data_IF_495020226671
#
_entry.id   IF_495020226671
#
_cell.length_a   1.000
_cell.length_b   1.000
_cell.length_c   1.000
_cell.angle_alpha   90.00
_cell.angle_beta   90.00
_cell.angle_gamma   90.00
#
_symmetry.space_group_name_H-M   'P 1'
#
loop_
_entity.id
_entity.type
_entity.pdbx_description
1 polymer ?
#
# COMPACT_ATOMS: atom_id res chain seq x y z
N UNK A 1 -7.56 -2.24 10.98
CA UNK A 1 -8.09 -1.00 11.26
C UNK A 1 -8.38 -0.16 10.13
N UNK A 2 -9.66 0.61 10.20
CA UNK A 2 -9.61 1.82 9.03
C UNK A 2 -8.32 3.22 9.05
N UNK A 3 -7.69 2.84 7.83
CA UNK A 3 -6.44 3.96 7.98
C UNK A 3 -7.32 5.05 7.16
N UNK A 4 -6.81 6.40 7.55
CA UNK A 4 -6.62 7.38 6.82
C UNK A 4 -5.66 8.47 6.96
N UNK A 5 -5.15 8.67 5.85
CA UNK A 5 -4.16 10.20 5.54
C UNK A 5 -5.16 10.88 5.91
N UNK A 6 -5.61 11.15 7.10
CA UNK A 6 -6.47 12.28 7.71
C UNK A 6 -6.03 13.76 7.43
N UNK A 7 -4.90 13.52 7.10
CA UNK A 7 -3.78 14.62 6.87
C UNK A 7 -2.86 15.05 5.33
N UNK A 8 -3.36 14.45 4.60
CA UNK A 8 -3.05 15.03 3.35
C UNK A 8 -2.76 15.93 2.92
N UNK A 9 -1.38 17.38 3.19
CA UNK A 9 -1.28 18.74 3.37
C UNK A 9 -1.84 19.58 2.00
N UNK A 10 -2.60 19.36 1.75
CA UNK A 10 -3.00 20.11 0.06
C UNK A 10 -3.77 21.30 -0.03
N UNK A 11 -3.39 22.07 -0.48
CA UNK A 11 -3.75 23.31 -1.07
C UNK A 11 -4.64 24.23 -0.10
N UNK A 12 -4.67 25.68 -0.67
CA UNK A 12 -5.09 26.70 -0.24
C UNK A 12 -6.97 26.98 -0.44
N UNK A 13 -7.25 25.90 -1.71
CA UNK A 13 -8.48 26.17 -2.23
C UNK A 13 -9.33 25.37 -1.76
N UNK A 14 -9.32 24.30 -1.31
CA UNK A 14 -10.61 23.26 -0.23
C UNK A 14 -9.85 22.57 1.04
N UNK A 15 -9.57 22.51 1.86
CA UNK A 15 -9.81 21.34 3.13
C UNK A 15 -10.89 20.42 3.06
N UNK A 16 -10.73 19.79 1.93
CA UNK A 16 -11.42 18.52 1.45
C UNK A 16 -11.35 17.42 1.93
N UNK A 17 -11.78 17.05 2.79
CA UNK A 17 -11.40 15.99 4.08
C UNK A 17 -11.57 14.50 3.41
N UNK A 18 -10.85 14.31 2.87
CA UNK A 18 -10.68 13.37 2.01
C UNK A 18 -10.79 11.22 2.72
N UNK A 19 -11.91 11.61 3.80
CA UNK A 19 -11.45 10.40 4.48
C UNK A 19 -12.44 9.22 4.51
N UNK A 20 -13.00 8.99 3.39
CA UNK A 20 -12.63 7.49 2.63
C UNK A 20 -12.13 6.73 1.42
N UNK A 21 -11.96 7.53 0.44
CA UNK A 21 -11.05 7.30 -0.94
C UNK A 21 -8.99 7.10 -0.48
N UNK A 22 -8.99 7.86 0.83
CA UNK A 22 -7.44 7.63 1.22
C UNK A 22 -7.56 6.81 2.33
N UNK A 23 -8.42 5.92 2.67
CA UNK A 23 -8.79 4.62 3.54
C UNK A 23 -7.88 3.54 2.68
N UNK A 24 -6.81 3.08 2.78
CA UNK A 24 -6.30 1.55 2.63
C UNK A 24 -6.74 0.55 3.97
N UNK A 25 -7.54 -0.49 4.01
CA UNK A 25 -7.60 -1.03 5.34
C UNK A 25 -7.19 -2.56 5.09
N UNK A 26 -5.87 -2.82 5.76
CA UNK A 26 -5.58 -4.56 6.29
C UNK A 26 -5.91 -4.77 7.57
N UNK A 27 -6.14 -6.22 7.60
CA UNK A 27 -6.58 -6.67 8.91
C UNK A 27 -5.28 -6.62 10.18
N UNK A 28 -4.28 -7.01 9.46
CA UNK A 28 -2.60 -6.74 9.46
C UNK A 28 -1.71 -7.83 8.51
N UNK A 29 -0.16 -7.15 8.49
CA UNK A 29 0.57 -8.37 7.85
C UNK A 29 0.20 -9.88 7.89
N UNK A 30 0.18 -10.46 9.24
CA UNK A 30 0.10 -12.09 9.24
C UNK A 30 -0.91 -12.14 8.89
N UNK A 31 -2.21 -11.80 9.08
CA UNK A 31 -3.71 -11.95 8.53
C UNK A 31 -3.83 -12.51 7.56
N UNK A 32 -3.24 -11.13 6.28
CA UNK A 32 -3.38 -11.02 4.69
C UNK A 32 -2.76 -12.45 4.01
N UNK A 33 -1.18 -12.38 4.86
CA UNK A 33 -0.03 -13.71 4.66
C UNK A 33 -1.06 -14.74 4.47
N UNK A 34 -1.46 -15.08 5.89
CA UNK A 34 -2.78 -16.46 6.12
C UNK A 34 -3.88 -16.53 5.15
N UNK A 35 -3.85 -15.41 4.93
CA UNK A 35 -4.97 -15.31 4.29
C UNK A 35 -4.79 -15.86 2.34
N UNK A 36 -3.64 -15.50 1.67
CA UNK A 36 -3.13 -15.83 0.47
C UNK A 36 -2.64 -17.48 0.90
N UNK A 37 -1.95 -17.88 1.65
CA UNK A 37 -1.73 -19.19 2.23
C UNK A 37 -2.48 -20.51 2.72
N UNK A 38 -3.83 -19.64 2.85
CA UNK A 38 -5.08 -20.73 3.12
C UNK A 38 -5.24 -21.25 1.55
N UNK A 39 -5.07 -20.79 0.80
CA UNK A 39 -4.93 -21.56 -0.90
C UNK A 39 -4.00 -22.31 -1.02
N UNK A 40 -4.30 -23.68 -1.66
CA UNK A 40 -3.75 -24.77 -2.25
C UNK A 40 -3.17 -25.00 -3.36
N UNK A 41 -3.63 -23.81 -4.15
CA UNK A 41 -3.04 -24.03 -5.48
C UNK A 41 -2.16 -22.45 -5.54
N UNK A 42 -1.27 -22.36 -6.58
CA UNK A 42 -0.37 -21.21 -6.57
C UNK A 42 -0.62 -20.13 -7.60
N UNK A 43 -2.09 -20.88 -8.46
CA UNK A 43 -2.67 -19.77 -9.23
C UNK A 43 -3.78 -19.21 -7.95
N UNK A 44 -4.33 -19.83 -7.08
CA UNK A 44 -5.24 -19.27 -6.26
C UNK A 44 -4.64 -18.54 -5.36
N UNK A 45 -3.65 -18.33 -4.72
CA UNK A 45 -2.91 -17.58 -3.90
C UNK A 45 -2.08 -16.17 -4.96
N UNK A 46 -1.95 -16.26 -6.15
CA UNK A 46 -2.02 -14.76 -6.96
C UNK A 46 -3.11 -14.43 -7.14
N UNK A 47 -4.06 -15.17 -7.14
CA UNK A 47 -5.37 -14.09 -7.46
C UNK A 47 -5.67 -14.14 -6.24
N UNK A 48 -5.38 -14.18 -4.80
CA UNK A 48 -5.77 -13.87 -3.70
C UNK A 48 -4.92 -12.70 -3.28
N UNK A 49 -3.61 -12.51 -3.50
CA UNK A 49 -2.66 -11.50 -3.27
C UNK A 49 -2.98 -10.63 -3.98
N UNK A 50 -3.56 -11.21 -5.15
CA UNK A 50 -4.48 -9.56 -6.22
C UNK A 50 -5.18 -9.14 -5.78
N UNK A 51 -6.45 -9.96 -5.03
CA UNK A 51 -7.60 -9.48 -4.58
C UNK A 51 -7.74 -8.94 -3.20
N UNK A 52 -6.79 -9.26 -2.19
CA UNK A 52 -6.71 -8.82 -1.03
C UNK A 52 -5.74 -7.68 -0.98
N UNK A 53 -4.46 -7.65 -1.47
CA UNK A 53 -3.77 -6.38 -1.14
C UNK A 53 -3.52 -5.61 -2.15
N UNK A 54 -3.22 -6.07 -4.01
CA UNK A 54 -2.46 -5.58 -4.99
C UNK A 54 -3.72 -4.55 -5.02
N UNK A 55 -5.12 -4.98 -5.41
CA UNK A 55 -5.90 -4.01 -6.07
C UNK A 55 -6.45 -2.95 -4.46
N UNK A 56 -6.46 -3.32 -3.56
CA UNK A 56 -6.46 -2.12 -2.46
C UNK A 56 -4.95 -1.19 -2.89
N UNK A 57 -4.31 -1.56 -2.58
CA UNK A 57 -3.20 -0.87 -2.96
C UNK A 57 -3.48 0.14 -4.18
N UNK A 58 -3.59 -0.27 -5.00
CA UNK A 58 -3.57 0.66 -6.66
C UNK A 58 -5.06 1.56 -6.29
N UNK A 59 -5.95 1.14 -5.87
CA UNK A 59 -6.85 2.01 -5.89
C UNK A 59 -6.43 3.44 -4.55
N UNK A 60 -5.82 3.01 -3.82
CA UNK A 60 -5.41 3.89 -2.78
C UNK A 60 -4.28 4.74 -3.32
N UNK A 61 -3.12 4.13 -4.29
CA UNK A 61 -2.15 4.71 -5.31
C UNK A 61 -3.10 5.68 -5.96
N UNK A 62 -3.89 5.14 -6.63
CA UNK A 62 -4.75 5.93 -7.61
C UNK A 62 -5.19 7.02 -7.06
N UNK A 63 -6.10 6.57 -6.05
CA UNK A 63 -6.79 8.26 -5.49
C UNK A 63 -5.48 9.44 -4.88
N UNK A 64 -4.49 8.99 -4.02
CA UNK A 64 -3.57 9.48 -3.97
C UNK A 64 -2.80 10.39 -4.76
N UNK A 65 -2.37 9.92 -6.17
CA UNK A 65 -1.83 10.43 -7.25
C UNK A 65 -3.01 11.71 -7.81
N UNK A 66 -4.28 11.65 -7.45
CA UNK A 66 -5.52 12.50 -8.08
C UNK A 66 -5.13 13.54 -7.25
N UNK A 67 -5.13 13.20 -5.82
CA UNK A 67 -4.99 14.46 -4.50
C UNK A 67 -3.60 15.31 -4.67
N UNK A 68 -2.77 14.53 -5.12
CA UNK A 68 -1.47 15.28 -4.82
C UNK A 68 -1.43 16.42 -6.00
N UNK A 69 -1.19 17.91 -5.04
CA UNK A 69 -0.94 19.24 -6.02
C UNK A 69 0.16 19.33 -7.21
N UNK A 70 0.10 19.96 -7.79
CA UNK A 70 1.42 20.68 -8.87
C UNK A 70 2.25 21.24 -8.17
N UNK A 71 2.17 21.47 -7.06
CA UNK A 71 3.42 23.22 -6.53
C UNK A 71 3.23 22.57 -5.18
N UNK A 72 5.01 22.42 -4.60
CA UNK A 72 5.15 22.23 -3.26
C UNK A 72 4.61 23.22 -2.20
N UNK A 73 3.99 23.35 -0.57
CA UNK A 73 3.74 24.18 0.09
C UNK A 73 4.56 25.25 0.31
N UNK A 74 5.09 26.48 0.26
CA UNK A 74 6.08 27.52 0.60
C UNK A 74 6.11 27.41 2.21
N UNK A 75 5.46 26.99 3.33
CA UNK A 75 5.45 26.90 4.30
C UNK A 75 5.95 25.75 5.01
N UNK A 76 7.03 25.90 6.01
CA UNK A 76 7.88 24.42 6.05
C UNK A 76 7.59 23.71 6.67
N UNK A 77 6.79 24.30 8.01
CA UNK A 77 5.72 22.78 8.43
C UNK A 77 5.15 21.65 7.71
N UNK A 78 4.35 22.67 6.78
CA UNK A 78 3.89 21.79 5.49
C UNK A 78 4.20 21.24 4.58
N UNK A 79 5.46 21.97 4.15
CA UNK A 79 6.61 21.25 3.69
C UNK A 79 7.18 20.05 3.91
N UNK A 80 7.66 19.99 4.87
CA UNK A 80 8.11 18.70 5.64
C UNK A 80 6.84 17.47 5.54
N UNK A 81 5.43 17.91 6.18
CA UNK A 81 4.77 17.05 6.09
C UNK A 81 4.35 16.42 4.44
N UNK A 82 4.46 17.07 3.61
CA UNK A 82 4.18 17.16 2.43
C UNK A 82 5.63 16.18 1.86
N UNK A 83 6.78 16.22 2.39
CA UNK A 83 7.49 15.48 1.65
C UNK A 83 7.84 14.29 2.34
N UNK A 84 6.68 14.49 3.47
CA UNK A 84 7.16 12.83 4.42
C UNK A 84 6.00 11.92 3.48
N UNK A 85 4.65 12.62 3.33
CA UNK A 85 3.63 11.99 2.50
C UNK A 85 4.09 11.73 1.22
N UNK A 86 4.75 12.02 0.47
CA UNK A 86 5.32 12.21 -1.05
C UNK A 86 6.43 10.77 -1.03
N UNK A 87 7.69 10.77 -0.15
CA UNK A 87 7.82 9.61 -0.26
C UNK A 87 7.31 8.48 0.48
N UNK A 88 6.54 8.71 1.44
CA UNK A 88 5.60 7.16 2.05
C UNK A 88 5.05 6.45 0.43
N UNK A 89 4.44 7.18 -0.14
CA UNK A 89 3.55 7.10 -1.47
C UNK A 89 4.75 6.47 -2.48
N UNK A 90 5.80 7.60 -2.24
CA UNK A 90 6.95 6.59 -3.38
C UNK A 90 7.10 5.02 -2.78
N UNK A 91 7.36 4.78 -1.35
CA UNK A 91 7.60 4.01 -1.11
C UNK A 91 6.70 2.37 -1.25
N UNK A 92 5.16 3.06 -0.95
CA UNK A 92 4.30 2.19 -1.25
C UNK A 92 4.24 1.69 -2.65
N UNK A 93 4.16 2.63 -3.57
CA UNK A 93 4.52 2.25 -5.07
C UNK A 93 5.44 1.21 -5.36
N UNK A 94 6.68 1.39 -4.87
CA UNK A 94 7.80 0.72 -4.98
C UNK A 94 7.37 -0.94 -4.29
N UNK A 95 7.13 -1.11 -3.49
CA UNK A 95 6.52 -2.33 -2.89
C UNK A 95 4.98 -2.79 -3.51
N UNK A 96 4.35 -2.29 -4.30
CA UNK A 96 3.36 -2.59 -5.08
C UNK A 96 3.77 -2.96 -6.34
N UNK A 97 4.91 -2.98 -6.37
CA UNK A 97 5.50 -3.32 -7.91
C UNK A 97 6.45 -4.64 -7.60
N UNK A 98 6.72 -4.87 -6.23
CA UNK A 98 7.41 -6.08 -6.06
C UNK A 98 6.00 -6.95 -5.95
N UNK A 99 4.74 -6.59 -5.38
CA UNK A 99 3.83 -7.28 -5.14
C UNK A 99 3.19 -8.05 -6.44
N UNK A 100 3.07 -7.01 -6.92
CA UNK A 100 2.69 -7.75 -8.42
C UNK A 100 3.64 -8.26 -9.23
N UNK A 101 4.84 -8.21 -9.25
CA UNK A 101 5.91 -9.01 -9.74
C UNK A 101 5.53 -10.57 -9.41
N UNK A 102 5.33 -10.67 -7.74
CA UNK A 102 5.16 -12.66 -7.29
C UNK A 102 3.69 -13.00 -8.05
N UNK A 103 2.91 -12.44 -8.56
CA UNK A 103 2.05 -12.89 -9.45
C UNK A 103 2.31 -13.64 -10.70
N UNK A 104 3.20 -13.07 -11.07
CA UNK A 104 3.70 -13.71 -12.42
C UNK A 104 5.16 -14.58 -12.74
N UNK A 105 5.41 -14.70 -11.51
CA UNK A 105 7.18 -15.39 -11.36
C UNK A 105 6.47 -16.71 -10.33
N UNK A 106 8.12 -17.81 -10.12
CA UNK A 106 7.18 -19.03 -9.33
C UNK A 106 7.52 -18.59 -7.85
N UNK A 107 7.44 -17.44 -7.44
CA UNK A 107 7.15 -17.03 -5.84
C UNK A 107 6.42 -17.72 -5.12
N UNK A 108 5.63 -18.29 -5.76
CA UNK A 108 4.18 -18.88 -5.08
C UNK A 108 4.56 -20.66 -5.26
N UNK A 109 5.89 -21.22 -5.16
CA UNK A 109 6.22 -22.28 -5.63
C UNK A 109 6.66 -23.11 -4.09
N UNK A 110 5.87 -24.38 -4.26
CA UNK A 110 6.07 -24.97 -2.90
C UNK A 110 8.01 -24.97 -2.06
N UNK A 111 8.77 -25.45 -2.97
CA UNK A 111 10.05 -24.95 -2.72
C UNK A 111 11.03 -23.64 -2.12
N UNK A 112 9.53 -22.40 -2.02
CA UNK A 112 9.65 -20.89 -1.97
C UNK A 112 9.09 -20.62 -0.69
N UNK A 113 7.87 -21.46 -0.21
CA UNK A 113 7.13 -21.30 0.90
C UNK A 113 7.57 -20.62 2.07
N UNK A 114 8.48 -20.92 2.38
CA UNK A 114 8.85 -20.42 3.86
C UNK A 114 9.39 -18.90 3.29
N UNK A 115 10.56 -18.90 2.65
CA UNK A 115 10.94 -17.67 2.10
C UNK A 115 9.91 -16.69 1.37
N UNK A 116 8.79 -16.81 0.89
CA UNK A 116 8.11 -16.28 0.08
C UNK A 116 7.18 -15.42 1.16
N UNK A 117 6.14 -16.61 2.76
CA UNK A 117 5.78 -15.94 3.31
C UNK A 117 6.55 -14.86 4.23
N UNK A 118 7.68 -15.07 4.02
CA UNK A 118 8.54 -13.69 4.92
C UNK A 118 8.54 -12.58 4.26
N UNK A 119 9.06 -12.75 3.01
CA UNK A 119 8.83 -11.84 1.96
C UNK A 119 7.77 -10.83 1.94
N UNK A 120 6.33 -11.50 1.26
CA UNK A 120 5.10 -11.19 1.71
C UNK A 120 4.88 -9.94 2.68
N UNK A 121 5.18 -10.82 3.86
CA UNK A 121 4.76 -10.23 5.14
C UNK A 121 5.63 -9.03 5.56
N UNK A 122 6.82 -8.63 4.76
CA UNK A 122 7.88 -7.93 4.64
C UNK A 122 7.54 -6.55 3.80
N UNK A 123 6.82 -6.80 2.74
CA UNK A 123 6.57 -6.16 1.70
C UNK A 123 4.77 -5.44 2.27
N UNK A 124 4.00 -6.21 3.02
CA UNK A 124 3.02 -5.89 3.04
C UNK A 124 3.37 -5.08 4.68
N UNK A 125 3.98 -5.21 5.40
CA UNK A 125 4.43 -4.59 6.43
C UNK A 125 5.03 -3.43 6.31
N UNK A 126 5.71 -3.48 5.19
CA UNK A 126 6.24 -1.74 4.54
C UNK A 126 4.71 -0.93 4.26
N UNK A 127 3.69 -1.22 3.44
CA UNK A 127 3.13 -0.49 3.11
C UNK A 127 2.11 0.15 4.69
N UNK A 128 1.64 -1.04 5.05
CA UNK A 128 0.94 -0.55 6.26
C UNK A 128 2.09 0.25 7.23
N UNK A 129 3.14 0.35 7.27
CA UNK A 129 3.59 1.09 7.95
C UNK A 129 4.15 3.05 7.33
N UNK A 130 4.26 2.73 5.95
CA UNK A 130 4.24 3.70 5.37
C UNK A 130 2.78 4.37 5.43
N UNK A 131 1.53 4.27 5.49
CA UNK A 131 0.63 4.14 5.66
C UNK A 131 0.06 4.87 6.79
N UNK A 132 0.72 4.85 7.79
CA UNK A 132 0.63 5.35 9.29
C UNK A 132 1.98 6.40 9.64
N UNK A 133 2.63 6.76 8.57
CA UNK A 133 3.16 7.95 8.60
C UNK A 133 2.72 9.30 8.43
#
# INVERSE_FOLDING_TARGET
>A
MAWSMSFWPFGIDEQKVYNEDLKISFTDENSEVTGIYAKTTEEDRKKELQDRVINKVEDFVKAAKKLKPNTEPKEEDKKTSFNAAKTALENIEENQKLLKKHTTDDFFSVAKETTSKATLKTEIKAIVDNCDT
#
